data_IF_556557529471
#
_entry.id   IF_556557529471
#
_cell.length_a   1.000
_cell.length_b   1.000
_cell.length_c   1.000
_cell.angle_alpha   90.00
_cell.angle_beta   90.00
_cell.angle_gamma   90.00
#
_symmetry.space_group_name_H-M   'P 1'
#
loop_
_entity.id
_entity.type
_entity.pdbx_description
1 polymer ?
#
# COMPACT_ATOMS: atom_id res chain seq x y z
N UNK A 1 16.31 12.81 -18.84
CA UNK A 1 15.82 12.10 -17.62
C UNK A 1 15.15 11.06 -18.70
N UNK A 2 14.99 9.32 -17.94
CA UNK A 2 13.88 8.68 -18.79
C UNK A 2 12.04 9.38 -18.50
N UNK A 3 11.42 9.05 -19.56
CA UNK A 3 9.85 8.96 -18.74
C UNK A 3 9.10 8.13 -18.13
N UNK A 4 8.78 7.91 -17.21
CA UNK A 4 8.55 7.03 -16.54
C UNK A 4 7.04 6.74 -16.90
N UNK A 5 6.60 5.39 -17.46
CA UNK A 5 5.40 5.40 -17.81
C UNK A 5 4.32 4.00 -16.73
N UNK A 6 3.11 4.37 -17.25
CA UNK A 6 2.18 3.90 -16.45
C UNK A 6 1.59 2.51 -17.42
N UNK A 7 2.00 1.86 -17.10
CA UNK A 7 1.62 0.57 -18.00
C UNK A 7 0.11 0.12 -17.69
N UNK A 8 -0.14 -0.06 -16.61
CA UNK A 8 -1.20 -0.79 -16.47
C UNK A 8 -1.89 -0.25 -14.92
N UNK A 9 -3.22 -0.21 -14.53
CA UNK A 9 -3.77 0.33 -13.06
C UNK A 9 -5.13 -0.68 -13.25
N UNK A 10 -5.33 -1.45 -12.21
CA UNK A 10 -5.98 -2.28 -11.47
C UNK A 10 -6.59 -1.50 -10.41
N UNK A 11 -7.62 -2.33 -9.60
CA UNK A 11 -8.05 -2.03 -8.04
C UNK A 11 -9.79 -3.28 -7.99
N UNK A 12 -9.54 -3.42 -6.79
CA UNK A 12 -10.93 -4.17 -6.25
C UNK A 12 -11.74 -3.30 -6.29
N UNK A 13 -13.41 -3.59 -6.18
CA UNK A 13 -14.40 -3.15 -5.43
C UNK A 13 -13.70 -2.64 -4.40
N UNK A 14 -14.34 -1.40 -4.22
CA UNK A 14 -14.61 -0.50 -2.81
C UNK A 14 -15.76 -1.20 -1.91
N UNK A 15 -14.90 -1.50 -0.41
CA UNK A 15 -16.23 -1.60 0.32
C UNK A 15 -16.73 -0.66 1.41
N UNK A 16 -17.75 -0.91 2.31
CA UNK A 16 -17.95 0.30 3.36
C UNK A 16 -17.07 -0.23 4.42
N UNK A 17 -16.65 1.67 4.64
CA UNK A 17 -15.31 1.36 5.86
C UNK A 17 -15.88 1.25 6.95
N UNK A 18 -16.96 0.46 7.52
CA UNK A 18 -17.68 0.50 8.55
C UNK A 18 -17.27 -0.99 9.21
N UNK A 19 -16.63 -1.34 10.65
CA UNK A 19 -16.47 -2.17 11.43
C UNK A 19 -17.57 -2.96 11.26
N UNK A 20 -17.23 -4.42 10.32
CA UNK A 20 -17.95 -5.43 10.74
C UNK A 20 -19.34 -5.32 9.75
N UNK A 21 -19.34 -4.41 9.43
CA UNK A 21 -20.22 -4.40 7.81
C UNK A 21 -20.54 -4.17 6.44
N UNK A 22 -18.81 -3.96 6.30
CA UNK A 22 -18.54 -3.65 4.61
C UNK A 22 -18.41 -5.07 4.15
N UNK A 23 -18.40 -5.14 2.58
CA UNK A 23 -18.20 -6.25 1.56
C UNK A 23 -17.26 -6.74 1.86
N UNK A 24 -15.93 -6.92 2.09
CA UNK A 24 -15.09 -6.74 2.23
C UNK A 24 -14.35 -6.77 3.64
N UNK A 25 -14.71 -6.88 4.88
CA UNK A 25 -14.80 -6.74 5.63
C UNK A 25 -14.01 -7.70 7.03
N UNK A 26 -14.63 -9.40 6.43
CA UNK A 26 -14.15 -10.43 6.55
C UNK A 26 -12.50 -10.57 6.11
N UNK A 27 -12.34 -9.79 4.63
CA UNK A 27 -10.88 -10.48 4.27
C UNK A 27 -9.88 -9.65 5.06
N UNK A 28 -8.62 -10.31 5.05
CA UNK A 28 -7.52 -9.72 5.28
C UNK A 28 -6.95 -8.59 4.24
N UNK A 29 -6.39 -7.71 4.92
CA UNK A 29 -5.77 -6.52 3.87
C UNK A 29 -4.68 -7.17 2.86
N UNK A 30 -3.91 -7.99 3.33
CA UNK A 30 -2.53 -8.69 2.81
C UNK A 30 -3.24 -9.46 1.83
N UNK A 31 -4.48 -10.34 1.47
CA UNK A 31 -4.98 -10.71 0.46
C UNK A 31 -6.07 -10.15 -0.50
N UNK A 32 -6.01 -8.63 0.28
CA UNK A 32 -7.04 -8.20 -1.01
C UNK A 32 -5.94 -7.19 -1.73
N UNK A 33 -5.01 -6.80 -1.00
CA UNK A 33 -3.94 -6.22 -2.04
C UNK A 33 -3.01 -7.27 -3.11
N UNK A 34 -3.07 -8.41 -2.15
CA UNK A 34 -2.21 -9.52 -3.05
C UNK A 34 -3.22 -9.88 -4.40
N UNK A 35 -4.66 -9.94 -4.17
CA UNK A 35 -5.20 -9.70 -5.51
C UNK A 35 -5.52 -8.84 -6.78
N UNK A 36 -5.33 -7.56 -6.13
CA UNK A 36 -4.55 -6.44 -7.12
C UNK A 36 -3.18 -6.91 -7.76
N UNK A 37 -2.31 -7.61 -6.95
CA UNK A 37 -0.98 -7.98 -7.70
C UNK A 37 -0.79 -8.79 -8.63
N UNK A 38 -1.90 -10.26 -7.74
CA UNK A 38 -2.52 -11.35 -8.96
C UNK A 38 -2.68 -10.71 -10.41
N UNK A 39 -3.95 -9.69 -10.48
CA UNK A 39 -4.02 -9.32 -11.51
C UNK A 39 -3.31 -8.85 -12.51
N UNK A 40 -2.47 -7.99 -11.95
CA UNK A 40 -0.81 -6.95 -12.58
C UNK A 40 -0.56 -8.22 -13.35
N UNK A 41 -0.19 -9.42 -13.17
CA UNK A 41 0.87 -10.49 -13.12
C UNK A 41 -0.17 -10.63 -14.67
N UNK A 42 -1.30 -11.30 -14.00
CA UNK A 42 -2.08 -12.48 -15.42
C UNK A 42 -2.62 -11.50 -16.32
N UNK A 43 -2.58 -10.22 -16.07
CA UNK A 43 -3.03 -9.42 -17.16
C UNK A 43 -2.15 -8.99 -18.10
N UNK A 44 -0.68 -8.87 -17.93
CA UNK A 44 0.35 -8.66 -18.47
C UNK A 44 1.58 -9.36 -18.64
N UNK A 45 1.53 -10.61 -17.92
CA UNK A 45 2.48 -11.73 -17.97
C UNK A 45 3.79 -11.10 -18.07
N UNK A 46 4.10 -10.26 -17.31
CA UNK A 46 5.46 -10.11 -17.00
C UNK A 46 6.30 -11.12 -15.84
N UNK A 47 7.30 -11.47 -15.91
CA UNK A 47 8.20 -12.05 -14.52
C UNK A 47 8.03 -11.12 -13.00
N UNK A 48 7.51 -11.74 -12.63
CA UNK A 48 7.82 -11.35 -11.19
C UNK A 48 9.35 -10.71 -10.86
N UNK A 49 9.87 -11.59 -11.09
CA UNK A 49 11.48 -11.50 -10.72
C UNK A 49 11.99 -10.11 -10.85
N UNK A 50 11.49 -9.27 -12.13
CA UNK A 50 11.68 -7.99 -12.72
C UNK A 50 11.35 -6.53 -12.27
N UNK A 51 9.97 -7.32 -11.16
CA UNK A 51 9.91 -5.91 -10.29
C UNK A 51 10.73 -5.31 -9.45
N UNK A 52 10.95 -4.63 -9.21
CA UNK A 52 12.08 -3.86 -8.83
C UNK A 52 11.83 -3.40 -7.34
N UNK A 53 10.68 -2.96 -7.33
CA UNK A 53 10.20 -2.66 -5.88
C UNK A 53 8.76 -2.63 -6.16
N UNK A 54 8.07 -2.73 -4.58
CA UNK A 54 6.61 -2.71 -4.66
C UNK A 54 6.20 -1.70 -3.30
N UNK A 55 6.04 -0.43 -4.23
CA UNK A 55 5.91 0.78 -3.37
C UNK A 55 4.35 0.86 -2.70
N UNK A 56 4.02 0.73 -1.27
CA UNK A 56 2.57 0.69 -0.84
C UNK A 56 2.50 1.85 0.14
N UNK A 57 0.90 2.22 -0.17
CA UNK A 57 0.56 3.20 0.88
C UNK A 57 -0.58 2.56 1.36
N UNK A 58 -0.66 2.89 3.17
CA UNK A 58 -1.24 1.97 4.03
C UNK A 58 -1.41 2.92 4.72
N UNK A 59 -2.03 4.31 5.21
CA UNK A 59 -2.00 4.83 6.48
C UNK A 59 -1.95 4.49 7.82
N UNK A 60 -2.85 3.14 8.16
CA UNK A 60 -3.64 2.70 9.50
C UNK A 60 -2.51 1.37 9.50
N UNK A 61 -1.11 1.58 9.66
CA UNK A 61 0.02 0.56 10.08
C UNK A 61 0.06 -0.23 11.33
N UNK A 62 -1.10 -1.01 11.84
CA UNK A 62 -1.66 -1.63 12.88
C UNK A 62 -2.07 -2.42 12.88
N UNK A 63 -2.09 -3.93 13.86
CA UNK A 63 -2.47 -4.54 13.36
C UNK A 63 -2.42 -5.44 11.86
N UNK A 64 -3.34 -6.20 11.37
CA UNK A 64 -3.19 -6.59 10.06
C UNK A 64 -2.60 -5.60 8.59
N UNK A 65 -2.83 -4.16 9.36
CA UNK A 65 -2.17 -3.47 8.21
C UNK A 65 -0.75 -3.35 8.41
N UNK A 66 -0.30 -3.89 9.83
CA UNK A 66 1.19 -3.70 9.79
C UNK A 66 2.18 -5.10 9.40
N UNK A 67 3.46 -4.80 9.41
CA UNK A 67 4.68 -5.54 8.94
C UNK A 67 4.83 -5.95 7.24
N UNK A 68 4.90 -4.15 6.90
CA UNK A 68 5.24 -3.98 5.31
C UNK A 68 4.09 -4.66 4.91
N UNK A 69 2.76 -4.22 4.88
CA UNK A 69 1.50 -4.95 3.74
C UNK A 69 2.14 -5.07 2.29
N UNK A 70 2.88 -4.36 1.80
CA UNK A 70 2.96 -4.41 0.24
C UNK A 70 4.13 -5.81 0.20
N UNK A 71 4.79 -5.49 0.68
CA UNK A 71 6.17 -6.58 0.91
C UNK A 71 5.02 -8.51 1.19
N UNK A 72 4.67 -8.24 2.24
CA UNK A 72 3.86 -9.26 2.20
C UNK A 72 2.63 -9.70 1.42
N UNK A 73 2.09 -8.42 0.88
CA UNK A 73 1.13 -9.08 -0.10
C UNK A 73 1.58 -9.27 -1.11
N UNK A 74 2.82 -9.25 -1.63
CA UNK A 74 3.52 -9.55 -2.80
C UNK A 74 4.23 -11.10 -3.04
N UNK A 75 4.20 -11.05 -1.89
CA UNK A 75 4.76 -12.74 -0.90
C UNK A 75 3.17 -13.88 -1.04
N UNK A 76 2.34 -13.32 -0.61
CA UNK A 76 1.01 -13.87 -0.67
C UNK A 76 0.49 -14.29 -2.50
N UNK A 77 1.39 -12.87 -3.55
CA UNK A 77 0.63 -12.67 -4.69
C UNK A 77 1.34 -13.97 -5.39
N UNK A 78 2.74 -14.29 -4.47
CA UNK A 78 3.29 -15.40 -5.24
C UNK A 78 4.56 -14.87 -6.22
N UNK A 79 4.56 -13.65 -6.02
CA UNK A 79 5.80 -12.59 -6.59
C UNK A 79 7.08 -13.55 -6.32
N UNK A 80 8.14 -13.28 -6.69
CA UNK A 80 9.40 -13.93 -6.61
C UNK A 80 10.31 -12.79 -5.59
N UNK A 81 10.73 -13.91 -4.82
CA UNK A 81 12.03 -13.39 -3.68
C UNK A 81 12.40 -11.88 -3.37
N UNK A 82 12.79 -11.74 -4.88
CA UNK A 82 13.90 -10.92 -5.50
C UNK A 82 12.80 -9.81 -5.44
N UNK A 83 11.93 -9.62 -5.63
CA UNK A 83 10.89 -8.40 -5.47
C UNK A 83 11.05 -7.73 -3.81
N UNK A 84 11.66 -6.33 -4.22
CA UNK A 84 11.60 -5.94 -2.83
C UNK A 84 10.28 -4.69 -2.61
N UNK A 85 10.44 -4.38 -1.15
CA UNK A 85 8.89 -3.66 -1.23
C UNK A 85 8.84 -2.46 0.06
N UNK A 86 7.80 -1.93 0.51
CA UNK A 86 8.13 -1.06 1.46
C UNK A 86 6.39 -0.29 1.25
N UNK A 87 6.00 -0.28 2.67
CA UNK A 87 5.10 0.72 3.16
C UNK A 87 5.32 1.90 3.77
N UNK A 88 4.73 2.65 3.45
CA UNK A 88 4.66 4.29 3.26
C UNK A 88 3.48 4.97 3.82
N UNK A 89 3.17 5.69 4.66
CA UNK A 89 2.12 5.94 5.44
C UNK A 89 2.43 8.03 5.33
N UNK A 90 1.86 8.31 4.41
CA UNK A 90 0.94 10.08 4.28
C UNK A 90 -0.42 10.02 4.36
N UNK A 91 -0.94 9.96 5.40
CA UNK A 91 -2.32 9.80 5.72
C UNK A 91 -3.00 9.36 4.23
N UNK A 92 -3.97 9.82 4.14
CA UNK A 92 -5.04 9.74 2.76
C UNK A 92 -4.82 10.04 1.74
N UNK A 93 -3.72 10.92 1.59
CA UNK A 93 -2.85 10.97 0.69
C UNK A 93 -0.93 9.90 0.23
N UNK A 94 -1.78 8.45 0.85
CA UNK A 94 -0.29 7.80 0.56
C UNK A 94 -0.53 6.96 -0.45
N UNK A 95 -1.45 6.75 -1.09
CA UNK A 95 -1.25 6.55 -2.29
C UNK A 95 -0.76 7.28 -3.60
N UNK A 96 -1.05 8.80 -3.52
CA UNK A 96 -0.43 9.21 -4.50
C UNK A 96 1.01 9.35 -4.45
N UNK A 97 1.76 9.16 -3.33
CA UNK A 97 2.71 8.91 -2.75
C UNK A 97 3.61 8.15 -3.16
N UNK A 98 3.18 7.08 -2.89
CA UNK A 98 3.45 5.65 -3.44
C UNK A 98 4.00 5.27 -5.00
N UNK A 99 2.76 6.28 -5.64
CA UNK A 99 2.57 6.42 -7.38
C UNK A 99 4.13 7.44 -8.10
N UNK A 100 4.36 9.00 -7.20
CA UNK A 100 4.80 9.50 -7.08
C UNK A 100 6.25 8.93 -6.67
N UNK A 101 6.34 8.19 -5.62
CA UNK A 101 8.34 7.43 -5.34
C UNK A 101 8.21 6.88 -6.65
N UNK A 102 7.35 5.74 -6.92
CA UNK A 102 7.66 4.64 -8.17
C UNK A 102 8.29 5.60 -9.31
N UNK A 103 7.62 6.79 -9.82
CA UNK A 103 7.70 7.31 -10.66
C UNK A 103 8.92 7.97 -10.83
N UNK A 104 9.31 8.88 -9.30
CA UNK A 104 10.76 9.26 -9.31
C UNK A 104 12.06 8.26 -9.49
N UNK A 105 11.50 7.21 -9.07
CA UNK A 105 12.98 5.55 -8.81
C UNK A 105 13.43 5.44 -10.52
N UNK A 106 12.08 5.48 -11.26
CA UNK A 106 12.12 5.25 -12.40
C UNK A 106 12.88 6.54 -13.44
N UNK A 107 12.38 7.38 -13.19
CA UNK A 107 12.97 8.99 -13.84
C UNK A 107 14.22 9.02 -13.32
N UNK A 108 14.88 8.36 -11.98
CA UNK A 108 16.03 9.14 -11.86
C UNK A 108 17.19 7.44 -12.52
N UNK A 109 16.60 6.88 -12.85
CA UNK A 109 17.08 5.66 -13.75
C UNK A 109 17.42 4.54 -12.36
N UNK A 110 17.23 4.66 -11.63
CA UNK A 110 17.46 3.99 -9.75
C UNK A 110 16.76 2.55 -10.11
N UNK A 111 15.18 2.33 -10.76
CA UNK A 111 14.56 1.15 -11.22
C UNK A 111 14.23 1.10 -12.49
N UNK A 112 13.90 -0.23 -13.21
CA UNK A 112 13.36 -0.38 -14.35
C UNK A 112 11.74 -0.57 -14.34
N UNK A 113 11.13 -1.26 -12.87
CA UNK A 113 9.41 -1.52 -12.83
C UNK A 113 9.37 -1.84 -11.86
N UNK A 114 8.60 -1.03 -10.96
CA UNK A 114 8.11 -0.69 -10.04
C UNK A 114 6.62 -0.55 -9.94
N UNK A 115 6.07 -0.77 -9.09
CA UNK A 115 4.19 -1.41 -8.69
C UNK A 115 4.17 0.07 -7.59
N UNK A 116 3.26 0.59 -7.68
CA UNK A 116 2.51 1.14 -7.10
C UNK A 116 1.74 1.27 -6.65
N UNK A 117 1.38 1.28 -5.24
CA UNK A 117 -0.41 0.58 -5.15
C UNK A 117 -0.55 1.09 -3.66
N UNK A 118 -1.68 0.53 -3.13
CA UNK A 118 -2.28 0.88 -1.59
C UNK A 118 -2.91 0.26 -1.02
N UNK A 119 -3.60 0.13 0.39
CA UNK A 119 -4.66 -0.60 0.41
C UNK A 119 -5.26 0.05 2.03
N UNK A 120 -6.25 0.46 2.31
CA UNK A 120 -6.93 0.56 3.75
C UNK A 120 -8.23 0.31 3.93
N UNK A 121 -7.72 -0.87 4.89
CA UNK A 121 -9.06 -1.10 5.38
C UNK A 121 -10.15 -1.28 6.73
N UNK A 122 -10.98 0.18 6.16
CA UNK A 122 -11.16 1.00 7.80
C UNK A 122 -12.10 0.03 8.50
N UNK A 123 -12.78 -1.34 7.85
CA UNK A 123 -13.59 -1.79 8.64
C UNK A 123 -12.94 -2.80 9.35
N UNK A 124 -11.58 -2.77 9.42
CA UNK A 124 -11.08 -3.87 10.09
C UNK A 124 -11.26 -3.40 11.99
N UNK A 125 -11.45 -4.04 13.18
CA UNK A 125 -11.77 -3.90 14.76
C UNK A 125 -10.50 -2.92 14.73
N UNK A 126 -10.62 -1.91 15.70
CA UNK A 126 -9.83 -1.01 16.09
C UNK A 126 -9.08 -1.63 17.70
N UNK A 127 -9.14 -2.63 17.44
CA UNK A 127 -8.51 -3.20 19.44
C UNK A 127 -6.93 -2.45 19.52
N UNK A 128 -6.80 -2.41 20.51
CA UNK A 128 -5.43 -1.74 21.21
C UNK A 128 -4.70 -0.80 20.05
N UNK A 129 -5.58 -0.08 19.21
CA UNK A 129 -5.30 1.61 18.77
C UNK A 129 -5.39 2.54 19.48
N UNK A 130 -4.68 3.23 19.67
CA UNK A 130 -4.74 5.02 20.24
C UNK A 130 -5.60 5.46 19.49
N UNK A 131 -6.33 6.60 20.20
CA UNK A 131 -7.14 7.45 19.33
C UNK A 131 -5.75 8.08 18.29
N UNK A 132 -6.77 8.21 17.23
CA UNK A 132 -5.85 9.63 16.31
C UNK A 132 -5.24 10.80 16.76
N UNK A 133 -3.76 10.87 17.06
CA UNK A 133 -3.51 11.93 17.37
C UNK A 133 -2.82 11.64 18.82
N UNK A 134 -2.97 10.66 19.55
CA UNK A 134 -2.32 10.25 20.76
C UNK A 134 -0.82 9.74 20.60
N UNK A 135 0.22 9.90 19.72
CA UNK A 135 1.14 9.54 19.37
C UNK A 135 1.95 11.15 19.31
N UNK A 136 1.18 11.96 18.96
CA UNK A 136 1.68 13.32 18.52
C UNK A 136 1.27 14.24 19.61
N UNK A 137 0.37 13.78 21.38
CA UNK A 137 0.24 14.70 21.93
C UNK A 137 1.04 15.72 22.53
N UNK A 138 2.45 15.63 22.15
CA UNK A 138 3.31 16.33 22.83
C UNK A 138 3.77 17.43 21.92
N UNK A 139 3.00 17.11 20.44
CA UNK A 139 3.34 18.62 19.84
C UNK A 139 2.14 19.23 19.45
N UNK A 140 0.93 18.99 20.13
CA UNK A 140 -0.21 19.99 20.77
C UNK A 140 -0.15 21.24 21.22
N UNK A 141 1.52 20.26 22.33
CA UNK A 141 2.04 21.43 23.19
C UNK A 141 2.97 22.49 22.52
N UNK A 142 3.52 22.02 21.39
CA UNK A 142 4.47 23.10 20.78
C UNK A 142 3.58 24.13 19.54
N UNK A 143 2.64 22.91 18.70
CA UNK A 143 1.66 23.73 18.09
C UNK A 143 0.22 23.73 18.17
N UNK A 144 -0.58 24.50 19.23
CA UNK A 144 -1.68 24.54 19.64
C UNK A 144 -2.72 24.90 18.40
N UNK A 145 -3.20 24.16 18.26
CA UNK A 145 -4.50 23.88 17.10
C UNK A 145 -5.18 25.46 18.10
N UNK A 146 -5.88 26.11 16.75
CA UNK A 146 -6.99 27.03 17.52
C UNK A 146 -8.27 26.92 17.86
#
# INVERSE_FOLDING_TARGET
MPDALIIDVCRTPRGIGKQGKGALAHLHPQHVAATVLRALVDRNGFDTAEADDIVWGTSSQVCEQSGDLGRMAALDAGYDIKASGVTLDRFCGSGITSTNFAANAVMAGMEDLVIAGGTEMMSLPKKGMLPMGANNAHLQDLHPQP
#
